data_IF_897701019548
#
_entry.id   IF_897701019548
#
_cell.length_a   1.000
_cell.length_b   1.000
_cell.length_c   1.000
_cell.angle_alpha   90.00
_cell.angle_beta   90.00
_cell.angle_gamma   90.00
#
_symmetry.space_group_name_H-M   'P 1'
#
loop_
_entity.id
_entity.type
_entity.pdbx_description
1 polymer ?
#
# COMPACT_ATOMS: atom_id res chain seq x y z
N UNK A 1 41.70 21.91 -21.45
CA UNK A 1 41.80 20.28 -21.31
C UNK A 1 40.55 20.28 -21.19
N UNK A 2 39.42 19.81 -22.72
CA UNK A 2 38.21 19.34 -22.36
C UNK A 2 37.94 17.98 -21.59
N UNK A 3 37.26 17.87 -20.51
CA UNK A 3 36.83 16.49 -19.41
C UNK A 3 36.04 15.56 -20.80
N UNK A 4 36.80 14.27 -20.34
CA UNK A 4 36.56 13.20 -21.68
C UNK A 4 34.99 12.63 -21.29
N UNK A 5 34.15 12.71 -22.26
CA UNK A 5 32.43 11.95 -22.32
C UNK A 5 33.04 10.58 -21.96
N UNK A 6 32.80 9.71 -21.14
CA UNK A 6 32.61 8.75 -20.80
C UNK A 6 31.68 7.68 -21.74
N UNK A 7 32.07 6.67 -22.52
CA UNK A 7 31.14 6.29 -23.69
C UNK A 7 30.17 5.73 -23.11
N UNK A 8 28.79 6.30 -23.51
CA UNK A 8 27.43 5.48 -23.76
C UNK A 8 27.40 4.40 -24.66
N UNK A 9 27.82 3.08 -23.95
CA UNK A 9 27.94 1.92 -24.86
C UNK A 9 27.83 0.77 -23.75
N UNK A 10 26.91 0.29 -23.90
CA UNK A 10 26.57 -1.38 -23.03
C UNK A 10 25.32 -1.57 -22.37
N UNK A 11 23.81 -1.03 -23.16
CA UNK A 11 23.10 -1.01 -22.32
C UNK A 11 22.04 -1.75 -23.65
N UNK A 12 22.29 -2.51 -24.15
CA UNK A 12 21.81 -3.59 -25.65
C UNK A 12 21.95 -4.87 -25.08
N UNK A 13 22.29 -5.67 -23.82
CA UNK A 13 22.62 -6.88 -23.74
C UNK A 13 22.42 -7.60 -22.71
N UNK A 14 21.55 -6.72 -22.01
CA UNK A 14 20.93 -7.88 -20.57
C UNK A 14 19.46 -7.93 -20.32
N UNK A 15 19.17 -9.23 -20.21
CA UNK A 15 18.16 -9.47 -20.55
C UNK A 15 16.96 -8.93 -19.58
N UNK A 16 15.83 -8.96 -19.93
CA UNK A 16 14.41 -8.55 -19.15
C UNK A 16 14.31 -9.73 -17.93
N UNK A 17 14.68 -10.92 -18.26
CA UNK A 17 14.76 -12.14 -17.10
C UNK A 17 15.82 -12.66 -17.39
N UNK A 18 15.83 -13.69 -16.19
CA UNK A 18 17.10 -14.60 -16.17
C UNK A 18 16.53 -15.80 -15.45
N UNK A 19 16.57 -16.83 -16.05
CA UNK A 19 16.52 -18.10 -15.57
C UNK A 19 17.74 -18.82 -14.29
N UNK A 20 16.92 -19.39 -12.69
CA UNK A 20 17.64 -20.07 -12.01
C UNK A 20 17.44 -21.25 -12.47
N UNK A 21 18.11 -22.57 -12.28
CA UNK A 21 18.23 -24.01 -12.12
C UNK A 21 18.41 -24.39 -10.60
N UNK A 22 17.41 -24.98 -10.40
CA UNK A 22 17.81 -25.03 -8.35
C UNK A 22 18.55 -26.95 -8.92
N UNK A 23 18.88 -27.61 -7.45
CA UNK A 23 19.61 -28.66 -7.26
C UNK A 23 18.15 -29.73 -7.72
N UNK A 24 16.89 -29.52 -7.40
CA UNK A 24 15.97 -30.21 -8.04
C UNK A 24 15.64 -30.23 -9.35
N UNK A 25 16.30 -29.80 -10.12
CA UNK A 25 16.14 -29.25 -11.60
C UNK A 25 14.66 -28.54 -11.64
N UNK A 26 13.84 -28.06 -10.75
CA UNK A 26 13.19 -26.49 -11.09
C UNK A 26 13.95 -25.14 -10.90
N UNK A 27 13.19 -24.99 -12.56
CA UNK A 27 13.33 -23.26 -13.13
C UNK A 27 12.80 -22.43 -12.26
N UNK A 28 13.09 -21.39 -11.99
CA UNK A 28 13.02 -20.18 -11.35
C UNK A 28 13.06 -18.81 -12.34
N UNK A 29 12.47 -18.42 -12.85
CA UNK A 29 12.66 -16.88 -13.47
C UNK A 29 12.56 -15.98 -12.78
N UNK A 30 13.47 -14.86 -12.58
CA UNK A 30 13.41 -13.50 -12.51
C UNK A 30 13.38 -12.39 -13.15
N UNK A 31 13.26 -11.58 -12.80
CA UNK A 31 12.67 -10.32 -13.78
C UNK A 31 13.79 -9.37 -13.67
N UNK A 32 15.05 -9.37 -14.27
CA UNK A 32 16.02 -8.57 -14.27
C UNK A 32 15.29 -6.74 -14.25
N UNK A 33 15.93 -5.88 -12.99
CA UNK A 33 16.40 -4.51 -12.92
C UNK A 33 16.88 -3.98 -12.94
N UNK A 34 17.67 -3.09 -13.63
CA UNK A 34 18.74 -1.69 -14.21
C UNK A 34 18.30 -0.86 -12.51
N UNK A 35 19.22 -1.33 -11.43
CA UNK A 35 19.11 0.26 -10.34
C UNK A 35 20.47 1.11 -10.43
N UNK A 36 20.45 2.51 -10.75
CA UNK A 36 21.41 3.32 -10.62
C UNK A 36 22.31 3.80 -9.09
N UNK A 37 21.28 2.80 -8.31
CA UNK A 37 22.11 2.82 -6.85
C UNK A 37 22.29 1.72 -6.36
N UNK A 38 22.18 0.88 -6.89
CA UNK A 38 22.63 -0.18 -6.80
C UNK A 38 24.14 -0.49 -7.00
N UNK A 39 25.41 -0.86 -5.91
CA UNK A 39 26.72 -0.92 -5.65
C UNK A 39 27.09 -2.54 -6.42
N UNK A 40 26.20 -3.70 -6.56
CA UNK A 40 26.17 -5.06 -6.72
C UNK A 40 24.82 -5.61 -7.33
N UNK A 41 25.15 -6.89 -7.74
CA UNK A 41 23.66 -7.49 -7.98
C UNK A 41 22.64 -7.87 -6.77
N UNK A 42 21.00 -8.07 -6.89
CA UNK A 42 21.19 -8.16 -5.43
C UNK A 42 19.86 -9.24 -6.04
N UNK A 43 20.01 -10.15 -5.70
CA UNK A 43 18.36 -10.87 -5.73
C UNK A 43 17.64 -10.95 -4.86
N UNK A 44 16.48 -10.57 -4.87
CA UNK A 44 15.02 -10.60 -3.81
C UNK A 44 14.04 -11.38 -4.11
N UNK A 45 13.03 -11.79 -3.49
CA UNK A 45 12.01 -12.71 -2.70
C UNK A 45 10.76 -11.58 -2.86
N UNK A 46 9.63 -11.52 -3.41
CA UNK A 46 8.92 -10.88 -2.82
C UNK A 46 7.83 -11.58 -2.05
N UNK A 47 6.83 -10.98 -0.94
CA UNK A 47 6.04 -12.03 -0.63
C UNK A 47 5.21 -12.80 -1.36
N UNK A 48 5.23 -12.35 -2.72
CA UNK A 48 4.08 -13.62 -3.48
C UNK A 48 4.65 -14.87 -4.03
N UNK A 49 5.88 -14.67 -3.80
CA UNK A 49 7.25 -15.72 -4.93
C UNK A 49 7.61 -14.89 -5.62
N UNK A 50 7.51 -13.70 -6.34
CA UNK A 50 8.12 -12.93 -7.28
C UNK A 50 9.87 -13.24 -7.17
N UNK A 51 10.44 -13.14 -8.03
CA UNK A 51 11.77 -13.20 -7.84
C UNK A 51 12.21 -11.69 -8.50
N UNK A 52 13.25 -10.90 -7.75
CA UNK A 52 13.93 -9.78 -8.64
C UNK A 52 15.06 -9.53 -8.49
N UNK A 53 16.11 -9.40 -9.63
CA UNK A 53 17.49 -9.41 -10.04
C UNK A 53 17.36 -7.69 -10.05
N UNK A 54 17.90 -7.04 -9.41
CA UNK A 54 18.39 -5.51 -9.27
C UNK A 54 19.97 -5.87 -9.67
N UNK A 55 20.25 -5.17 -10.75
CA UNK A 55 21.71 -5.56 -10.78
C UNK A 55 22.62 -3.63 -11.34
N UNK A 56 23.57 -3.13 -11.13
CA UNK A 56 24.12 -2.17 -11.22
C UNK A 56 24.55 -1.71 -12.56
N UNK A 57 24.08 -0.27 -13.09
CA UNK A 57 24.49 0.09 -14.06
C UNK A 57 25.83 -0.58 -14.56
N UNK A 58 26.40 -0.94 -15.81
CA UNK A 58 27.56 -1.06 -15.77
C UNK A 58 28.23 -2.45 -15.01
N UNK A 59 27.43 -3.36 -15.04
CA UNK A 59 27.57 -4.09 -14.72
C UNK A 59 27.52 -5.49 -16.20
N UNK A 60 29.35 -5.97 -16.63
CA UNK A 60 28.96 -6.86 -17.75
C UNK A 60 28.38 -8.04 -17.96
N UNK A 61 28.43 -8.75 -18.85
CA UNK A 61 27.64 -10.18 -18.85
C UNK A 61 28.22 -11.26 -17.77
N UNK A 62 29.63 -11.13 -18.05
CA UNK A 62 30.31 -12.32 -17.14
C UNK A 62 30.41 -11.75 -15.59
N UNK A 63 29.93 -10.53 -15.48
CA UNK A 63 29.96 -10.21 -13.69
C UNK A 63 28.61 -10.60 -12.96
N UNK A 64 27.48 -10.66 -14.20
CA UNK A 64 26.46 -11.03 -13.95
C UNK A 64 26.05 -12.37 -13.96
N UNK A 65 26.79 -13.32 -14.89
CA UNK A 65 26.74 -14.67 -14.96
C UNK A 65 27.32 -15.64 -13.60
N UNK A 66 28.54 -14.84 -13.37
CA UNK A 66 29.20 -15.56 -11.93
C UNK A 66 28.47 -14.49 -10.72
N UNK A 67 27.59 -13.98 -10.78
CA UNK A 67 26.77 -13.19 -9.68
C UNK A 67 25.54 -14.29 -9.24
N UNK A 68 24.95 -15.00 -10.81
CA UNK A 68 23.56 -15.63 -10.85
C UNK A 68 24.25 -17.32 -10.04
N UNK A 69 25.36 -17.59 -9.81
CA UNK A 69 25.97 -18.74 -9.50
C UNK A 69 25.91 -18.45 -7.97
N UNK A 70 26.20 -17.76 -7.41
CA UNK A 70 26.11 -17.21 -6.16
C UNK A 70 24.76 -17.10 -4.85
N UNK A 71 23.86 -17.05 -5.69
CA UNK A 71 22.36 -16.55 -5.85
C UNK A 71 21.42 -18.19 -5.66
N UNK A 72 22.09 -19.63 -5.71
CA UNK A 72 21.28 -20.38 -6.46
C UNK A 72 21.10 -21.21 -4.58
N UNK A 73 22.33 -21.05 -3.69
CA UNK A 73 22.23 -22.10 -2.60
C UNK A 73 20.75 -20.95 -2.16
N UNK A 74 21.08 -19.88 -1.61
CA UNK A 74 20.02 -18.47 -1.03
C UNK A 74 18.87 -19.28 -1.53
N UNK A 75 18.82 -19.11 -2.80
CA UNK A 75 16.90 -19.48 -3.51
C UNK A 75 16.64 -20.65 -3.23
N UNK A 76 17.49 -21.80 -2.77
CA UNK A 76 17.39 -22.69 -2.08
C UNK A 76 16.14 -23.18 -1.00
N UNK A 77 17.34 -22.14 -0.15
CA UNK A 77 16.45 -22.13 0.90
C UNK A 77 15.49 -20.93 1.47
N UNK A 78 15.30 -20.09 0.04
CA UNK A 78 14.38 -19.22 0.52
C UNK A 78 12.96 -19.89 -0.35
N UNK A 79 13.08 -21.03 -1.20
CA UNK A 79 12.21 -21.34 -1.27
C UNK A 79 11.29 -22.26 -0.10
N UNK A 80 12.49 -22.91 0.22
CA UNK A 80 12.12 -23.72 1.35
C UNK A 80 11.13 -23.24 2.66
N UNK A 81 11.96 -22.01 2.53
CA UNK A 81 11.53 -21.23 3.82
C UNK A 81 9.91 -20.34 3.69
N UNK A 82 9.84 -19.97 2.31
CA UNK A 82 8.74 -18.66 1.83
C UNK A 82 7.80 -19.40 1.04
N UNK A 83 7.80 -20.50 0.29
CA UNK A 83 6.98 -20.89 -0.21
C UNK A 83 5.98 -21.83 -0.22
N UNK A 84 6.18 -22.53 0.79
CA UNK A 84 5.73 -23.09 2.32
C UNK A 84 4.81 -22.17 3.09
N UNK A 85 4.90 -20.96 2.56
CA UNK A 85 4.07 -20.17 3.75
C UNK A 85 3.23 -18.75 2.63
N UNK A 86 3.57 -19.15 2.06
CA UNK A 86 2.63 -18.08 0.92
C UNK A 86 1.11 -18.99 0.46
N UNK A 87 0.12 -18.37 0.87
CA UNK A 87 -1.19 -18.33 0.54
C UNK A 87 -1.25 -18.41 -0.72
N UNK A 88 -2.30 -19.42 -1.29
CA UNK A 88 -2.44 -20.14 -2.91
C UNK A 88 -2.74 -18.94 -3.76
N UNK A 89 -2.91 -19.14 -4.69
CA UNK A 89 -2.70 -17.75 -5.55
C UNK A 89 -4.50 -18.05 -5.95
N UNK A 90 -4.95 -17.06 -5.62
CA UNK A 90 -6.29 -17.20 -5.81
C UNK A 90 -6.88 -15.81 -5.72
N UNK A 91 -7.98 -15.48 -6.54
CA UNK A 91 -9.12 -14.51 -6.12
C UNK A 91 -9.83 -14.59 -4.50
N UNK A 92 -9.83 -13.45 -4.51
CA UNK A 92 -10.70 -13.76 -2.96
C UNK A 92 -12.26 -13.45 -3.53
N UNK A 93 -13.61 -14.24 -2.29
CA UNK A 93 -15.23 -14.32 -3.04
C UNK A 93 -15.28 -12.83 -2.69
N UNK A 94 -14.74 -11.94 -1.70
CA UNK A 94 -15.26 -10.94 -1.18
C UNK A 94 -14.02 -9.61 -0.77
N UNK A 95 -14.25 -8.43 -0.78
CA UNK A 95 -12.78 -7.69 -0.41
C UNK A 95 -14.02 -6.80 0.58
N UNK A 96 -13.54 -6.65 2.10
CA UNK A 96 -13.77 -6.30 2.65
C UNK A 96 -13.21 -4.92 3.47
N UNK A 97 -14.00 -3.85 3.53
CA UNK A 97 -13.21 -2.53 3.90
C UNK A 97 -13.80 -2.06 5.40
N UNK A 98 -13.32 -2.50 6.50
CA UNK A 98 -13.68 -2.22 7.37
C UNK A 98 -13.90 -1.13 7.88
N UNK A 99 -13.00 -0.32 7.41
CA UNK A 99 -13.40 1.34 8.41
C UNK A 99 -15.09 2.04 7.79
N UNK A 100 -15.93 1.85 6.67
CA UNK A 100 -16.63 1.77 5.81
C UNK A 100 -17.78 1.10 6.15
N UNK A 101 -17.07 -0.24 6.58
CA UNK A 101 -18.47 -1.44 6.94
C UNK A 101 -18.91 -1.99 4.92
N UNK A 102 -18.05 -1.53 4.50
CA UNK A 102 -18.51 -2.24 2.50
C UNK A 102 -17.79 -3.13 2.34
N UNK A 103 -18.61 -4.54 2.07
CA UNK A 103 -18.16 -5.65 1.60
C UNK A 103 -18.53 -5.62 0.03
N UNK A 104 -17.79 -5.95 -0.75
CA UNK A 104 -17.68 -6.08 -1.97
C UNK A 104 -17.34 -7.60 -2.72
N UNK A 105 -18.58 -8.21 -3.00
CA UNK A 105 -18.25 -9.72 -3.97
C UNK A 105 -17.30 -9.33 -5.30
N UNK A 106 -16.47 -10.28 -5.07
CA UNK A 106 -15.59 -10.07 -6.21
C UNK A 106 -16.26 -11.43 -7.40
N UNK A 107 -16.62 -11.54 -8.83
CA UNK A 107 -17.07 -11.70 -9.90
C UNK A 107 -15.89 -12.25 -10.57
N UNK A 108 -15.45 -13.24 -11.18
CA UNK A 108 -14.67 -13.42 -12.18
C UNK A 108 -15.20 -13.87 -13.54
N UNK A 109 -15.36 -13.52 -14.78
CA UNK A 109 -16.22 -14.57 -16.15
C UNK A 109 -16.54 -13.21 -16.90
N UNK A 110 -17.07 -13.47 -18.05
CA UNK A 110 -17.18 -13.08 -19.15
C UNK A 110 -16.08 -12.51 -20.01
N UNK A 111 -16.53 -12.05 -21.08
CA UNK A 111 -15.41 -11.26 -22.15
C UNK A 111 -15.24 -9.54 -22.09
N UNK A 112 -14.22 -9.49 -22.71
CA UNK A 112 -14.52 -7.69 -22.87
C UNK A 112 -15.50 -7.08 -23.27
N UNK A 113 -16.39 -7.57 -24.05
CA UNK A 113 -17.23 -7.04 -24.64
C UNK A 113 -18.52 -6.99 -23.64
N UNK A 114 -18.60 -8.13 -23.15
CA UNK A 114 -19.76 -8.00 -21.28
C UNK A 114 -19.42 -7.00 -20.94
N UNK A 115 -17.82 -6.76 -20.38
CA UNK A 115 -17.38 -6.25 -19.23
C UNK A 115 -17.90 -4.12 -19.92
N UNK A 116 -17.09 -4.36 -21.28
CA UNK A 116 -17.89 -2.80 -21.23
C UNK A 116 -19.29 -2.67 -21.64
N UNK A 117 -20.09 -2.99 -21.89
CA UNK A 117 -21.57 -3.40 -21.70
C UNK A 117 -22.05 -3.10 -20.07
N UNK A 118 -21.56 -3.73 -19.02
CA UNK A 118 -21.93 -3.61 -18.20
C UNK A 118 -21.16 -2.13 -17.44
N UNK A 119 -19.87 -1.69 -17.84
CA UNK A 119 -19.34 -0.27 -17.57
C UNK A 119 -20.36 0.78 -18.09
N UNK A 120 -21.25 0.36 -19.14
CA UNK A 120 -21.82 1.43 -19.70
C UNK A 120 -23.54 1.43 -19.15
N UNK A 121 -23.53 0.00 -18.56
CA UNK A 121 -25.05 0.18 -17.86
C UNK A 121 -25.67 1.08 -16.91
N UNK A 122 -24.15 1.31 -16.05
CA UNK A 122 -24.22 2.05 -14.82
C UNK A 122 -23.42 3.47 -14.80
N UNK A 123 -23.53 4.69 -15.20
CA UNK A 123 -22.35 5.75 -15.20
C UNK A 123 -22.08 6.09 -13.68
N UNK A 124 -22.57 5.16 -12.28
CA UNK A 124 -21.99 5.41 -11.44
C UNK A 124 -21.07 4.75 -11.01
N UNK A 125 -20.44 3.60 -12.07
CA UNK A 125 -19.71 2.82 -11.70
C UNK A 125 -18.01 3.23 -12.30
N UNK A 126 -17.31 2.50 -10.70
CA UNK A 126 -15.79 2.81 -11.22
C UNK A 126 -15.35 1.60 -12.12
N UNK A 127 -14.65 2.10 -13.39
CA UNK A 127 -13.98 1.51 -14.27
C UNK A 127 -12.39 1.44 -14.19
N UNK A 128 -11.72 0.50 -14.20
CA UNK A 128 -10.41 -0.28 -14.52
C UNK A 128 -9.59 -1.03 -15.32
N UNK A 129 -9.31 -0.71 -16.31
CA UNK A 129 -8.26 -1.97 -17.22
C UNK A 129 -7.07 -1.90 -17.46
N UNK A 130 -6.52 -3.16 -17.44
CA UNK A 130 -4.87 -3.56 -17.58
C UNK A 130 -4.97 -4.03 -18.27
N UNK A 131 -3.57 -3.99 -18.87
CA UNK A 131 -2.99 -4.97 -20.03
C UNK A 131 -2.02 -5.42 -19.91
N UNK A 132 -1.08 -6.48 -19.97
CA UNK A 132 -0.06 -7.25 -20.02
C UNK A 132 0.15 -7.61 -21.12
N UNK A 133 0.82 -6.94 -22.62
CA UNK A 133 0.92 -7.91 -23.72
C UNK A 133 -0.54 -7.95 -24.46
N UNK A 134 -0.73 -9.41 -25.06
CA UNK A 134 -1.95 -9.68 -25.50
C UNK A 134 -3.00 -9.58 -24.52
N UNK A 135 -2.93 -10.01 -22.93
CA UNK A 135 -3.74 -10.52 -22.01
C UNK A 135 -4.47 -8.72 -21.52
N UNK A 136 -5.39 -8.73 -21.65
CA UNK A 136 -6.44 -7.80 -20.68
C UNK A 136 -7.57 -8.19 -19.48
N UNK A 137 -7.57 -6.93 -18.77
CA UNK A 137 -8.80 -7.69 -17.67
C UNK A 137 -9.22 -5.74 -17.34
N UNK A 138 -10.68 -6.23 -17.32
CA UNK A 138 -11.46 -5.07 -17.07
C UNK A 138 -12.20 -5.24 -15.56
N UNK A 139 -11.85 -4.41 -14.86
CA UNK A 139 -12.67 -4.49 -13.55
C UNK A 139 -13.84 -3.03 -13.48
N UNK A 140 -14.90 -3.73 -13.33
CA UNK A 140 -15.70 -2.98 -12.92
C UNK A 140 -16.58 -3.02 -11.51
N UNK A 141 -17.02 -1.97 -11.31
CA UNK A 141 -17.63 -1.90 -10.04
C UNK A 141 -18.48 -1.44 -10.06
N UNK A 142 -19.70 -1.60 -9.46
CA UNK A 142 -20.95 -1.77 -9.54
C UNK A 142 -21.72 -1.80 -8.38
N UNK A 143 -22.30 -0.95 -7.67
CA UNK A 143 -23.26 -1.23 -5.79
C UNK A 143 -21.70 -1.83 -5.17
N UNK A 144 -22.25 -2.95 -4.63
CA UNK A 144 -21.08 -3.84 -3.95
C UNK A 144 -20.46 -5.25 -4.44
N UNK A 145 -20.18 -5.12 -5.38
CA UNK A 145 -19.92 -5.84 -6.61
C UNK A 145 -18.18 -5.60 -7.44
N UNK A 146 -17.47 -6.47 -7.58
CA UNK A 146 -16.54 -6.38 -8.32
C UNK A 146 -16.17 -7.45 -9.48
N UNK A 147 -16.84 -6.95 -10.74
CA UNK A 147 -17.06 -8.06 -11.79
C UNK A 147 -15.74 -7.72 -12.47
N UNK A 148 -14.44 -8.91 -12.92
CA UNK A 148 -13.53 -9.11 -13.68
C UNK A 148 -13.55 -9.46 -14.76
N UNK A 149 -13.26 -9.27 -16.19
CA UNK A 149 -13.80 -9.33 -17.16
C UNK A 149 -12.52 -9.62 -18.76
N UNK A 150 -12.54 -10.58 -19.22
CA UNK A 150 -11.48 -10.82 -20.12
C UNK A 150 -10.32 -12.08 -19.54
N UNK A 151 -9.16 -11.43 -19.60
CA UNK A 151 -8.38 -12.61 -19.44
C UNK A 151 -7.87 -12.95 -17.95
N UNK A 152 -9.14 -13.13 -17.54
CA UNK A 152 -9.62 -13.91 -15.95
C UNK A 152 -8.84 -15.38 -15.32
N UNK A 153 -8.29 -15.90 -16.06
CA UNK A 153 -7.57 -17.34 -16.43
C UNK A 153 -5.89 -16.71 -15.52
N UNK A 154 -5.69 -15.24 -15.82
CA UNK A 154 -3.78 -14.50 -15.49
C UNK A 154 -4.80 -14.10 -14.28
N UNK A 155 -4.80 -15.02 -13.10
CA UNK A 155 -4.88 -14.48 -11.50
C UNK A 155 -4.12 -13.39 -11.16
N UNK A 156 -2.37 -12.95 -11.49
CA UNK A 156 -1.70 -12.14 -11.62
C UNK A 156 -2.34 -11.08 -11.59
N UNK A 157 -2.75 -10.85 -13.33
CA UNK A 157 -3.31 -9.41 -13.34
C UNK A 157 -4.64 -9.03 -13.05
N UNK A 158 -5.64 -9.77 -12.79
CA UNK A 158 -6.71 -9.93 -11.58
C UNK A 158 -6.71 -9.38 -10.46
N UNK A 159 -5.71 -10.07 -9.60
CA UNK A 159 -5.06 -9.70 -8.81
C UNK A 159 -4.26 -7.99 -8.49
N UNK A 160 -3.91 -7.70 -9.76
CA UNK A 160 -3.09 -6.45 -10.09
C UNK A 160 -4.38 -5.20 -10.24
N UNK A 161 -5.52 -5.41 -10.96
CA UNK A 161 -6.60 -4.86 -10.68
C UNK A 161 -7.31 -4.74 -9.72
N UNK A 162 -7.69 -5.75 -8.74
CA UNK A 162 -8.10 -5.35 -7.32
C UNK A 162 -7.29 -4.48 -6.78
N UNK A 163 -5.92 -4.83 -6.56
CA UNK A 163 -4.55 -3.92 -5.70
C UNK A 163 -5.15 -2.48 -6.12
N UNK A 164 -5.33 -2.20 -7.30
CA UNK A 164 -5.29 -0.80 -8.28
C UNK A 164 -6.29 -0.11 -7.87
N UNK A 165 -7.39 -0.92 -7.76
CA UNK A 165 -8.91 -0.65 -7.02
C UNK A 165 -8.66 -0.57 -6.11
N UNK A 166 -7.99 -1.12 -5.00
CA UNK A 166 -7.71 -0.96 -3.90
C UNK A 166 -7.10 0.13 -3.24
N UNK A 167 -6.08 0.77 -4.02
CA UNK A 167 -5.21 1.87 -3.95
C UNK A 167 -6.04 3.22 -4.00
N UNK A 168 -6.61 2.81 -4.77
CA UNK A 168 -7.80 4.08 -5.32
C UNK A 168 -8.79 4.01 -4.05
N UNK A 169 -9.44 3.43 -3.22
CA UNK A 169 -10.18 3.69 -2.47
C UNK A 169 -9.70 3.59 -1.42
N UNK A 170 -7.98 3.43 -0.94
CA UNK A 170 -7.14 3.88 0.09
C UNK A 170 -7.00 4.88 0.23
N UNK A 171 -6.50 5.87 -0.79
CA UNK A 171 -6.32 7.11 -1.21
C UNK A 171 -7.36 8.10 -1.24
N UNK A 172 -8.29 7.71 -1.31
CA UNK A 172 -9.85 8.35 -0.92
C UNK A 172 -10.26 8.53 0.57
N UNK A 173 -9.95 7.06 1.47
CA UNK A 173 -10.63 7.33 2.77
C UNK A 173 -9.76 7.25 4.27
N UNK A 174 -8.73 6.86 3.53
CA UNK A 174 -7.37 6.78 4.95
C UNK A 174 -6.98 8.29 5.55
N UNK A 175 -6.89 9.15 4.27
CA UNK A 175 -6.10 10.56 4.34
C UNK A 175 -7.01 11.24 5.29
N UNK A 176 -8.31 11.56 5.34
CA UNK A 176 -9.35 12.20 5.95
C UNK A 176 -9.86 11.50 7.00
N UNK A 177 -9.62 10.22 7.55
CA UNK A 177 -9.38 9.47 8.55
C UNK A 177 -8.12 9.41 9.65
N UNK A 178 -6.88 9.72 8.73
CA UNK A 178 -5.94 10.03 9.44
C UNK A 178 -5.80 11.66 9.72
N UNK A 179 -6.62 12.84 8.99
CA UNK A 179 -6.42 14.08 9.41
C UNK A 179 -7.56 14.11 10.71
N UNK A 180 -8.54 13.37 10.37
CA UNK A 180 -9.89 13.68 11.55
C UNK A 180 -9.03 13.38 12.78
N UNK A 181 -8.25 12.22 12.69
CA UNK A 181 -7.08 11.57 13.84
C UNK A 181 -6.11 12.62 14.61
N UNK A 182 -5.74 13.42 13.55
CA UNK A 182 -4.42 14.11 14.53
C UNK A 182 -5.36 15.33 14.76
N UNK A 183 -6.48 15.76 14.06
CA UNK A 183 -7.21 17.01 14.95
C UNK A 183 -7.69 16.71 16.39
N UNK A 184 -8.24 15.70 16.38
CA UNK A 184 -8.88 14.83 18.04
C UNK A 184 -7.90 14.60 19.08
N UNK A 185 -6.09 14.68 18.53
CA UNK A 185 -5.01 14.24 19.18
C UNK A 185 -4.01 16.03 19.30
N UNK A 186 -4.48 16.76 18.89
CA UNK A 186 -4.07 18.01 18.55
C UNK A 186 -2.98 17.58 18.07
N UNK A 187 -2.19 16.79 17.10
CA UNK A 187 -1.03 16.84 16.45
C UNK A 187 -1.28 17.81 14.77
N UNK A 188 -0.13 18.22 14.96
CA UNK A 188 0.12 19.14 13.36
C UNK A 188 0.58 17.84 12.41
N UNK A 189 -0.60 18.10 11.61
CA UNK A 189 0.09 17.29 10.65
C UNK A 189 0.28 17.82 8.52
N UNK A 190 1.17 18.03 8.65
CA UNK A 190 1.80 18.71 7.61
C UNK A 190 0.91 17.87 6.03
N UNK A 191 0.26 16.78 5.94
CA UNK A 191 0.09 16.01 4.97
C UNK A 191 -0.15 14.67 5.42
N UNK A 192 -0.97 13.88 4.40
CA UNK A 192 -1.21 12.59 3.97
C UNK A 192 -0.83 11.99 2.85
N UNK A 193 -0.44 10.60 2.62
CA UNK A 193 -0.30 10.35 1.18
C UNK A 193 -0.59 8.63 1.80
N UNK A 194 -0.98 8.26 0.27
CA UNK A 194 -0.92 7.02 0.76
C UNK A 194 -0.55 6.17 -0.37
N UNK A 195 0.62 4.89 -0.05
CA UNK A 195 1.68 4.76 -0.49
C UNK A 195 1.59 3.01 -1.12
N UNK A 196 2.28 2.00 -1.99
CA UNK A 196 2.21 0.68 -1.98
C UNK A 196 4.06 0.24 -1.01
N UNK A 197 3.94 0.33 0.10
CA UNK A 197 5.43 -0.36 0.86
C UNK A 197 5.48 -1.85 0.79
N UNK A 198 6.61 -1.67 0.62
CA UNK A 198 6.79 -3.56 0.30
C UNK A 198 7.05 -4.07 1.73
N UNK A 199 7.23 -3.41 2.93
CA UNK A 199 7.74 -4.47 4.91
C UNK A 199 6.82 -2.99 5.36
N UNK A 200 6.70 -2.44 5.37
CA UNK A 200 5.31 -1.62 6.32
C UNK A 200 3.75 -1.18 6.08
N UNK A 201 3.27 -0.77 7.50
CA UNK A 201 1.90 -0.41 7.31
C UNK A 201 1.88 1.27 7.30
N UNK A 202 2.73 2.29 7.72
CA UNK A 202 3.13 3.35 7.50
C UNK A 202 5.07 4.07 7.48
N UNK A 203 4.52 5.83 7.63
CA UNK A 203 5.92 6.09 7.75
C UNK A 203 5.24 7.72 8.15
N UNK A 204 6.67 7.97 9.40
CA UNK A 204 6.14 9.75 9.38
C UNK A 204 7.79 10.15 9.05
N UNK A 205 7.56 11.79 8.14
CA UNK A 205 9.13 12.11 8.19
C UNK A 205 8.28 13.98 8.26
N UNK A 206 9.64 13.87 9.51
CA UNK A 206 9.55 15.46 9.32
C UNK A 206 10.06 16.32 8.66
N UNK A 207 9.67 17.45 7.94
CA UNK A 207 10.27 17.79 7.00
C UNK A 207 10.07 19.44 7.27
N UNK A 208 11.51 19.91 6.92
CA UNK A 208 11.79 21.58 6.66
C UNK A 208 10.31 21.98 5.78
N UNK A 209 9.89 22.70 5.79
CA UNK A 209 8.85 23.24 4.71
C UNK A 209 9.22 23.86 3.53
N UNK A 210 9.36 22.75 2.43
CA UNK A 210 9.33 23.38 1.16
C UNK A 210 7.79 23.37 0.54
N UNK A 211 7.29 24.39 0.63
CA UNK A 211 5.87 24.82 -0.02
C UNK A 211 5.97 23.89 -0.98
N UNK A 212 5.38 22.84 -1.62
CA UNK A 212 4.65 22.26 -2.25
C UNK A 212 2.96 22.13 -2.93
N UNK A 213 2.77 22.71 -3.35
CA UNK A 213 0.83 22.46 -3.51
C UNK A 213 0.28 20.95 -3.38
N UNK A 214 -0.23 20.50 -2.76
CA UNK A 214 -1.01 19.53 -2.24
C UNK A 214 -1.75 19.10 -3.84
N UNK A 215 -1.02 17.82 -4.85
CA UNK A 215 -1.55 17.57 -5.73
C UNK A 215 -2.96 16.39 -5.19
N UNK A 216 -3.99 17.03 -5.01
CA UNK A 216 -5.08 16.58 -4.98
C UNK A 216 -5.73 15.82 -6.20
N UNK A 217 -5.87 14.46 -5.98
CA UNK A 217 -5.88 13.49 -7.57
C UNK A 217 -7.66 14.25 -7.29
N UNK A 218 -8.02 14.58 -8.34
CA UNK A 218 -9.14 14.70 -8.93
C UNK A 218 -9.55 13.46 -9.62
N UNK A 219 -10.92 13.01 -9.05
CA UNK A 219 -11.49 12.16 -9.66
C UNK A 219 -12.74 12.46 -10.22
N UNK A 220 -13.31 11.97 -12.10
CA UNK A 220 -14.66 12.24 -11.70
C UNK A 220 -15.42 10.86 -11.66
N UNK A 221 -16.48 11.23 -10.74
CA UNK A 221 -17.57 10.30 -10.69
C UNK A 221 -17.49 9.95 -9.36
N UNK A 222 -16.74 10.24 -7.85
CA UNK A 222 -16.81 9.96 -6.88
C UNK A 222 -16.90 11.40 -5.96
N UNK A 223 -18.30 11.04 -5.53
CA UNK A 223 -18.82 12.32 -4.03
C UNK A 223 -18.27 12.17 -2.82
N UNK A 224 -16.91 12.91 -2.82
CA UNK A 224 -16.08 12.86 -1.68
C UNK A 224 -16.86 13.20 -0.51
N UNK A 225 -17.88 14.20 -0.82
CA UNK A 225 -18.74 14.81 0.11
C UNK A 225 -19.50 12.98 0.94
N UNK A 226 -19.88 12.23 0.31
CA UNK A 226 -20.78 10.63 0.82
C UNK A 226 -19.62 10.05 1.24
N UNK A 227 -18.66 9.88 0.98
CA UNK A 227 -17.41 9.14 1.12
C UNK A 227 -16.74 9.24 2.68
N UNK A 228 -16.95 11.01 2.81
CA UNK A 228 -17.02 11.87 4.11
C UNK A 228 -17.72 11.77 5.17
N UNK A 229 -19.24 11.75 4.67
CA UNK A 229 -20.00 11.41 5.06
C UNK A 229 -20.41 10.20 6.04
N UNK A 230 -20.04 9.30 5.28
CA UNK A 230 -19.90 7.77 5.63
C UNK A 230 -18.89 7.27 6.87
N UNK A 231 -17.67 8.12 6.59
CA UNK A 231 -15.98 7.96 7.57
C UNK A 231 -17.08 8.12 8.54
N UNK A 232 -17.59 9.98 8.24
CA UNK A 232 -17.72 10.74 9.61
C UNK A 232 -18.85 10.44 10.53
N UNK A 233 -19.87 9.65 10.06
CA UNK A 233 -20.85 8.50 10.69
C UNK A 233 -20.43 7.96 11.58
N UNK A 234 -19.44 6.97 11.48
CA UNK A 234 -19.15 5.72 11.57
C UNK A 234 -17.82 6.03 12.93
N UNK A 235 -17.05 7.28 12.53
CA UNK A 235 -15.96 7.59 13.09
C UNK A 235 -17.07 8.16 14.33
N UNK A 236 -18.22 8.84 14.44
CA UNK A 236 -19.24 9.42 15.75
C UNK A 236 -19.25 8.27 16.45
N UNK A 237 -19.64 7.12 15.83
CA UNK A 237 -20.12 6.01 16.37
C UNK A 237 -19.04 5.39 17.04
N UNK A 238 -17.93 5.27 16.79
CA UNK A 238 -16.64 4.55 17.29
C UNK A 238 -16.26 5.85 18.32
N UNK A 239 -16.31 6.75 18.39
CA UNK A 239 -16.01 7.75 19.79
C UNK A 239 -17.25 8.27 20.91
N UNK A 240 -18.06 7.92 20.35
CA UNK A 240 -19.42 7.60 21.05
C UNK A 240 -19.47 6.90 22.47
N UNK A 241 -18.51 5.52 22.43
CA UNK A 241 -17.64 5.22 23.63
C UNK A 241 -17.11 6.33 24.48
N UNK A 242 -17.61 6.01 26.03
CA UNK A 242 -17.15 7.18 27.02
C UNK A 242 -15.64 7.20 27.09
N UNK A 243 -15.58 8.10 26.94
CA UNK A 243 -13.83 8.03 27.36
C UNK A 243 -13.72 7.78 29.13
N UNK A 244 -13.01 7.35 29.77
CA UNK A 244 -12.38 7.40 31.05
C UNK A 244 -12.66 8.82 31.68
N UNK A 245 -13.75 8.61 32.46
CA UNK A 245 -13.82 9.67 33.21
C UNK A 245 -12.67 10.88 33.15
N UNK A 246 -12.83 12.16 33.02
CA UNK A 246 -12.22 13.63 33.11
C UNK A 246 -12.23 14.37 32.59
N UNK A 247 -13.28 14.63 31.95
CA UNK A 247 -13.52 15.84 30.88
C UNK A 247 -15.06 16.22 30.82
N UNK A 248 -15.27 17.46 31.42
CA UNK A 248 -17.11 17.44 31.70
C UNK A 248 -17.93 17.67 30.89
N UNK A 249 -19.24 17.43 30.42
CA UNK A 249 -19.72 18.09 29.43
C UNK A 249 -19.72 19.07 28.59
N UNK A 250 -19.50 19.44 27.52
CA UNK A 250 -19.59 20.70 27.01
C UNK A 250 -20.13 20.41 25.87
N UNK A 251 -21.02 22.00 25.93
CA UNK A 251 -22.13 21.95 24.87
C UNK A 251 -21.86 22.00 23.52
N UNK A 252 -22.71 21.97 22.54
CA UNK A 252 -22.56 21.85 21.22
C UNK A 252 -21.87 23.08 20.50
N UNK A 253 -22.50 24.27 21.24
CA UNK A 253 -21.62 25.64 21.03
C UNK A 253 -20.50 26.20 21.01
N UNK A 254 -19.85 25.80 21.73
CA UNK A 254 -18.18 25.95 22.07
C UNK A 254 -17.34 25.40 21.04
N UNK A 255 -17.90 24.24 20.05
CA UNK A 255 -16.57 23.39 19.34
C UNK A 255 -16.00 24.25 18.06
N UNK A 256 -16.91 25.60 17.72
CA UNK A 256 -16.12 26.31 17.01
C UNK A 256 -15.51 27.00 17.20
N UNK A 257 -15.15 27.63 18.57
CA UNK A 257 -14.06 28.85 19.33
C UNK A 257 -13.31 28.05 20.08
N UNK A 258 -13.10 26.99 20.06
CA UNK A 258 -12.02 26.34 20.69
C UNK A 258 -11.05 25.60 19.52
N UNK A 259 -10.35 26.20 18.40
CA UNK A 259 -9.85 25.62 17.79
C UNK A 259 -8.30 25.52 18.90
N UNK A 260 -7.37 24.27 19.31
CA UNK A 260 -6.71 24.42 20.20
C UNK A 260 -5.53 25.08 19.35
N UNK A 261 -5.21 26.29 19.11
CA UNK A 261 -4.04 27.09 18.87
C UNK A 261 -3.05 26.34 18.71
N UNK A 262 -2.61 25.95 17.44
CA UNK A 262 -0.99 25.26 17.12
C UNK A 262 0.01 26.04 17.69
N UNK A 263 0.28 25.75 18.81
CA UNK A 263 1.62 26.64 18.99
C UNK A 263 2.52 26.37 18.22
N UNK A 264 3.52 27.90 17.78
CA UNK A 264 3.95 27.50 16.32
C UNK A 264 4.83 27.10 16.61
N UNK A 265 5.61 26.07 17.50
CA UNK A 265 6.91 25.20 17.57
C UNK A 265 6.35 23.46 17.63
N UNK A 266 5.26 23.51 17.00
CA UNK A 266 4.69 21.83 17.31
C UNK A 266 5.14 21.62 15.45
N UNK A 267 6.49 20.39 15.72
CA UNK A 267 6.50 20.08 14.71
C UNK A 267 5.87 19.49 13.52
N UNK A 268 5.74 20.27 12.47
CA UNK A 268 4.99 19.79 11.23
C UNK A 268 5.57 18.36 10.23
N UNK A 269 5.03 17.17 9.93
CA UNK A 269 5.37 16.45 9.38
C UNK A 269 4.09 15.77 8.57
N UNK A 270 4.97 14.98 7.73
CA UNK A 270 3.63 14.02 6.86
C UNK A 270 3.95 12.78 7.31
N UNK A 271 3.21 11.96 6.82
CA UNK A 271 2.39 10.81 7.14
C UNK A 271 2.20 9.91 5.59
N UNK A 272 2.95 8.81 5.87
CA UNK A 272 2.63 7.96 4.23
C UNK A 272 2.32 6.49 4.96
N UNK A 273 0.83 6.38 4.69
CA UNK A 273 0.08 5.16 4.69
C UNK A 273 0.53 4.33 3.85
N UNK A 274 0.25 2.62 4.00
CA UNK A 274 0.32 1.63 3.07
C UNK A 274 -1.22 1.69 2.56
N UNK A 275 -1.45 1.02 1.61
CA UNK A 275 -2.91 0.59 1.23
C UNK A 275 -3.67 -0.34 1.68
N UNK A 276 -2.90 -1.10 2.23
CA UNK A 276 -3.21 -2.18 2.82
C UNK A 276 -3.29 -2.09 4.16
N UNK A 277 -3.48 -0.92 4.56
CA UNK A 277 -4.12 -0.50 5.71
C UNK A 277 -5.60 0.01 5.95
N UNK A 278 -6.35 0.30 4.36
CA UNK A 278 -8.14 -0.07 4.66
C UNK A 278 -8.62 -1.47 4.48
N UNK A 279 -7.35 -2.65 4.57
CA UNK A 279 -7.87 -3.99 4.98
C UNK A 279 -8.20 -4.41 6.32
N UNK A 280 -7.11 -3.29 7.64
CA UNK A 280 -7.33 -3.68 8.40
C UNK A 280 -8.97 -3.37 9.41
N UNK A 281 -8.76 -4.51 10.28
CA UNK A 281 -9.66 -3.86 11.01
C UNK A 281 -9.59 -2.67 11.98
N UNK A 282 -11.13 -2.07 12.10
CA UNK A 282 -10.68 -0.42 12.69
C UNK A 282 -9.73 -0.76 14.31
N UNK A 283 -9.99 -0.72 14.96
CA UNK A 283 -9.08 -0.51 16.16
C UNK A 283 -7.58 -0.69 15.74
N UNK A 284 -7.23 -2.22 14.79
CA UNK A 284 -5.92 -1.72 14.28
C UNK A 284 -5.32 -0.98 13.39
N UNK A 285 -6.72 -0.29 12.64
CA UNK A 285 -6.24 0.95 11.75
C UNK A 285 -5.75 2.18 12.68
N UNK A 286 -6.69 2.28 13.74
CA UNK A 286 -6.44 3.25 14.72
C UNK A 286 -5.20 3.66 15.47
N UNK A 287 -5.26 2.15 15.82
CA UNK A 287 -3.75 2.03 16.34
C UNK A 287 -2.47 2.26 16.16
N UNK A 288 -2.52 1.91 14.36
CA UNK A 288 -1.45 2.46 13.08
C UNK A 288 -1.63 3.71 13.24
N UNK A 289 -2.71 4.54 13.04
CA UNK A 289 -3.09 5.71 13.07
C UNK A 289 -2.05 6.98 13.73
N UNK A 290 -2.38 6.20 14.78
CA UNK A 290 -2.01 6.73 16.80
C UNK A 290 -0.23 6.46 16.60
N UNK A 291 0.24 5.39 16.05
CA UNK A 291 1.39 5.12 16.29
C UNK A 291 2.35 6.16 15.15
N UNK A 292 1.67 6.26 13.88
CA UNK A 292 2.16 7.43 13.14
C UNK A 292 2.08 9.01 13.45
N UNK A 293 0.86 9.15 13.92
CA UNK A 293 1.33 10.49 14.81
C UNK A 293 1.90 10.59 15.71
N UNK A 294 2.10 9.80 16.86
CA UNK A 294 2.96 10.32 17.62
C UNK A 294 4.53 10.21 17.33
N UNK A 295 4.89 9.66 16.13
CA UNK A 295 5.81 9.84 15.70
C UNK A 295 6.13 11.54 14.98
N UNK A 296 5.24 12.25 15.18
CA UNK A 296 5.17 13.73 14.82
C UNK A 296 5.98 14.22 15.86
N UNK A 297 6.04 14.00 17.06
CA UNK A 297 6.34 14.62 18.39
C UNK A 297 7.73 13.93 19.01
N UNK A 298 7.51 12.36 18.55
CA UNK A 298 8.57 11.54 18.99
C UNK A 298 8.92 10.76 18.01
N UNK A 299 10.32 10.99 17.37
CA UNK A 299 11.00 10.52 16.46
C UNK A 299 11.41 9.05 16.56
N UNK A 300 12.08 8.38 17.20
CA UNK A 300 12.45 7.12 17.89
C UNK A 300 11.13 6.53 18.80
N UNK A 301 10.91 5.28 19.06
CA UNK A 301 10.04 4.63 20.61
C UNK A 301 10.93 4.56 21.77
N UNK A 302 11.56 5.70 22.13
CA UNK A 302 11.42 5.82 23.49
C UNK A 302 10.75 5.71 24.54
N UNK A 303 10.73 5.74 25.47
CA UNK A 303 9.43 5.59 26.85
C UNK A 303 8.38 7.18 26.49
N UNK A 304 9.01 8.17 26.27
CA UNK A 304 8.10 9.17 25.96
C UNK A 304 7.12 8.89 25.01
N UNK A 305 7.84 8.47 24.02
CA UNK A 305 6.99 7.59 22.69
C UNK A 305 5.75 6.86 23.22
N UNK A 306 6.24 5.52 23.98
CA UNK A 306 5.46 4.80 24.27
C UNK A 306 4.22 5.41 25.74
N UNK A 307 4.96 6.74 26.06
CA UNK A 307 3.88 6.96 27.52
C UNK A 307 2.58 7.62 26.66
N UNK A 308 3.04 8.56 25.49
CA UNK A 308 2.21 9.34 24.79
C UNK A 308 1.47 7.99 23.81
N UNK A 309 1.43 7.23 23.04
CA UNK A 309 0.98 6.13 22.29
C UNK A 309 0.15 5.70 23.23
N UNK A 310 0.23 5.52 24.57
CA UNK A 310 -0.70 4.66 25.56
C UNK A 310 -1.74 5.53 25.99
N UNK A 311 -1.52 6.76 25.90
CA UNK A 311 -2.68 7.66 25.99
C UNK A 311 -3.34 7.61 24.92
N UNK A 312 -3.62 7.43 23.78
CA UNK A 312 -4.21 7.04 22.62
C UNK A 312 -4.67 5.57 22.32
N UNK A 313 -3.77 4.88 22.68
CA UNK A 313 -4.10 3.46 22.65
C UNK A 313 -3.27 2.69 23.81
N UNK A 314 -4.04 2.52 24.56
CA UNK A 314 -3.63 2.28 26.37
C UNK A 314 -3.49 0.59 25.46
N UNK A 315 -3.62 0.11 24.87
CA UNK A 315 -3.69 -1.63 24.93
C UNK A 315 -2.46 -1.59 22.90
N UNK A 316 -1.57 -0.74 23.49
CA UNK A 316 -0.55 -0.54 22.40
C UNK A 316 0.17 -2.08 22.05
N UNK A 317 0.41 -2.56 23.11
CA UNK A 317 1.42 -3.84 22.72
C UNK A 317 0.84 -4.64 22.27
N UNK A 318 -0.94 -5.11 22.57
CA UNK A 318 -1.44 -6.40 21.93
C UNK A 318 -1.53 -5.84 20.23
N UNK A 319 -1.75 -4.64 20.20
CA UNK A 319 -2.41 -4.21 18.55
C UNK A 319 -1.35 -4.11 17.65
N UNK A 320 -0.05 -4.00 18.31
CA UNK A 320 1.45 -4.09 18.26
C UNK A 320 1.38 -4.97 17.15
N UNK A 321 1.47 -6.10 18.04
CA UNK A 321 1.43 -7.59 17.83
C UNK A 321 0.25 -7.74 16.81
N UNK A 322 -0.72 -7.84 17.26
CA UNK A 322 -1.95 -7.71 15.98
C UNK A 322 -1.73 -6.95 15.10
N UNK A 323 -0.97 -6.17 14.58
CA UNK A 323 -0.13 -5.52 13.70
C UNK A 323 0.24 -5.91 12.50
N UNK A 324 1.59 -6.84 13.47
CA UNK A 324 2.20 -7.39 12.85
C UNK A 324 2.33 -8.54 12.23
N UNK A 325 0.82 -9.41 12.85
CA UNK A 325 0.35 -10.69 12.62
C UNK A 325 -0.75 -10.35 11.23
N UNK A 326 -1.02 -9.46 11.22
CA UNK A 326 -2.20 -9.15 10.20
C UNK A 326 -1.07 -8.77 9.06
N UNK A 327 -0.08 -8.27 8.82
CA UNK A 327 0.69 -8.12 7.99
C UNK A 327 1.19 -9.70 7.33
N UNK A 328 1.89 -10.87 7.93
CA UNK A 328 1.83 -11.62 7.73
C UNK A 328 0.37 -12.78 7.01
N UNK A 329 -0.55 -12.15 7.72
CA UNK A 329 -1.79 -12.70 7.13
C UNK A 329 -2.55 -12.12 6.53
N UNK A 330 -1.89 -11.09 5.14
CA UNK A 330 -2.10 -10.96 4.35
C UNK A 330 -3.00 -11.90 2.89
N UNK A 331 -3.58 -11.66 2.52
CA UNK A 331 -3.91 -12.46 1.26
C UNK A 331 -3.23 -12.43 0.14
N UNK A 332 -3.28 -13.83 -0.46
CA UNK A 332 -2.15 -13.98 -1.45
C UNK A 332 -2.52 -12.44 -2.44
N UNK A 333 -3.68 -11.89 -3.27
CA UNK A 333 -3.74 -10.89 -4.11
C UNK A 333 -3.63 -9.57 -3.67
N UNK A 334 -3.57 -9.59 -2.13
CA UNK A 334 -2.87 -8.33 -1.20
C UNK A 334 -1.30 -8.08 -1.02
N UNK A 335 -0.87 -9.29 -1.02
CA UNK A 335 0.69 -9.29 -0.84
C UNK A 335 1.63 -8.54 -1.18
N UNK A 336 2.13 -7.75 -1.38
CA UNK A 336 3.44 -6.76 -1.84
C UNK A 336 4.26 -8.00 -3.06
N UNK A 337 4.33 -7.66 -4.36
CA UNK A 337 4.70 -8.19 -5.12
C UNK A 337 5.55 -7.35 -6.35
N UNK A 338 6.23 -7.67 -7.59
CA UNK A 338 6.66 -7.43 -8.29
C UNK A 338 5.51 -6.59 -9.75
N UNK A 339 4.72 -5.69 -9.78
CA UNK A 339 3.45 -5.30 -10.61
C UNK A 339 4.14 -4.66 -12.13
N UNK A 340 5.55 -4.85 -12.06
CA UNK A 340 6.54 -4.08 -13.21
C UNK A 340 6.62 -4.51 -14.56
N UNK A 341 4.87 -4.01 -14.94
CA UNK A 341 4.84 -4.38 -16.34
C UNK A 341 3.97 -3.33 -16.42
N UNK A 342 3.49 -2.54 -16.18
CA UNK A 342 2.49 -1.73 -16.60
C UNK A 342 2.97 0.20 -16.46
N UNK A 343 3.84 0.76 -16.35
CA UNK A 343 4.43 1.81 -16.36
C UNK A 343 4.97 2.26 -17.94
N UNK A 344 4.05 2.77 -19.03
CA UNK A 344 4.81 2.95 -20.00
C UNK A 344 3.95 4.29 -20.16
#
# INVERSE_FOLDING_TARGET
MPASKAPAAVLHDIPSTVEFTLTDGTRLTAAVRLSPRARRARLSLSPRGDLVLAIPLGMGPQQLKASLQLFVPWLERAKANQLRKLPPPQLPARVDLPLTGQSYMVVAGGDMAAGRKAATASPATGTLQLTRGARRVLLVEHANQLSLFGSVDDLSLCAQALRQWSRKKAALMLPPFLEHMAASGGFALAGVSVRDQRGRWGSCSRRRLQKHPAQTAQWPGVDRTKVLHKISARIRNLFSAPLPLGMGEMEDADLEAQRPGTTPDSPEGRISLNWRALLLPVPLLEHLCWHELCHLRHMNHSAAYRAELARFSPRWPEQEKALNAAWRGLPWWALPGDDASGQG
#
